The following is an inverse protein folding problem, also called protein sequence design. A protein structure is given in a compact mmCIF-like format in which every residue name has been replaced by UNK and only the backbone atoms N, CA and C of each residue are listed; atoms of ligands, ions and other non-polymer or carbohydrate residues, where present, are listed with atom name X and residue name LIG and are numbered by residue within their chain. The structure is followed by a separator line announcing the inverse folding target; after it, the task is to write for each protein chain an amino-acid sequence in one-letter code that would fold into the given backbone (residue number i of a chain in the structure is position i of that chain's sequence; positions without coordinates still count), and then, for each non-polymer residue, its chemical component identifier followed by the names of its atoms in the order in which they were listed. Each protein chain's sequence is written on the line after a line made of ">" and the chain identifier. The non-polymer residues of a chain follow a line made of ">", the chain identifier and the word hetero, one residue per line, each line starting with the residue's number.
data_IF_629054121106
#
_entry.id   IF_629054121106
#
_cell.length_a   1.000
_cell.length_b   1.000
_cell.length_c   1.000
_cell.angle_alpha   90.00
_cell.angle_beta   90.00
_cell.angle_gamma   90.00
#
_symmetry.space_group_name_H-M   'P 1'
#
loop_
_entity.id
_entity.type
_entity.pdbx_description
1 polymer ?
#
# COMPACT_ATOMS: atom_id res chain seq x y z
N UNK A 1 26.35 -8.65 23.44
CA UNK A 1 26.26 -8.28 22.15
C UNK A 1 24.85 -7.77 22.18
N UNK A 2 24.83 -6.50 21.39
CA UNK A 2 23.83 -5.87 21.12
C UNK A 2 23.23 -6.59 19.77
N UNK A 3 21.81 -7.16 20.32
CA UNK A 3 20.93 -7.46 19.03
C UNK A 3 20.51 -6.65 18.32
N UNK A 4 20.88 -6.33 16.93
CA UNK A 4 20.79 -5.37 16.37
C UNK A 4 20.04 -4.30 16.56
N UNK A 5 20.17 -3.13 16.18
CA UNK A 5 18.63 -1.92 15.86
C UNK A 5 17.90 -2.52 14.68
N UNK A 6 18.67 -3.25 13.68
CA UNK A 6 17.90 -3.65 12.53
C UNK A 6 16.68 -4.68 12.61
N UNK A 7 16.59 -5.42 13.92
CA UNK A 7 15.89 -6.73 14.55
C UNK A 7 14.62 -5.54 14.87
N UNK A 8 14.67 -4.35 15.67
CA UNK A 8 13.62 -3.65 16.27
C UNK A 8 13.15 -2.85 15.06
N UNK A 9 13.73 -2.76 13.96
CA UNK A 9 13.17 -2.06 12.70
C UNK A 9 12.32 -2.75 11.73
N UNK A 10 12.76 -4.36 11.79
CA UNK A 10 11.92 -5.02 10.77
C UNK A 10 10.29 -5.56 11.64
N UNK A 11 9.80 -5.10 12.73
CA UNK A 11 8.64 -4.50 13.31
C UNK A 11 7.82 -3.31 13.08
N UNK A 12 8.25 -2.43 12.30
CA UNK A 12 7.77 -0.87 12.17
C UNK A 12 7.47 -1.09 11.00
N UNK A 13 5.93 -0.08 10.77
CA UNK A 13 5.75 0.55 9.54
C UNK A 13 7.15 1.45 8.85
N UNK A 14 7.56 1.19 7.90
CA UNK A 14 9.10 2.23 7.35
C UNK A 14 9.38 3.24 7.69
N UNK A 15 9.56 4.19 6.99
CA UNK A 15 9.95 5.45 7.26
C UNK A 15 8.72 6.26 7.65
N UNK A 16 8.64 7.22 8.43
CA UNK A 16 7.47 8.49 8.77
C UNK A 16 7.75 9.61 8.51
N UNK A 17 6.56 10.04 8.23
CA UNK A 17 6.92 11.60 7.72
C UNK A 17 5.31 12.02 8.01
N UNK A 18 5.72 12.96 9.12
CA UNK A 18 4.19 13.23 10.17
C UNK A 18 2.68 12.33 10.13
N UNK A 19 1.87 12.65 9.43
CA UNK A 19 0.80 11.20 9.84
C UNK A 19 1.35 10.07 8.95
N UNK A 20 1.81 10.32 7.76
CA UNK A 20 2.50 9.45 6.92
C UNK A 20 3.42 8.31 6.90
N UNK A 21 2.99 6.92 6.39
CA UNK A 21 4.04 6.24 6.64
C UNK A 21 4.50 5.34 5.62
N UNK A 22 5.99 5.37 5.15
CA UNK A 22 5.81 4.20 3.97
C UNK A 22 5.84 3.39 4.03
N UNK A 23 5.84 2.04 3.44
CA UNK A 23 5.33 0.81 3.55
C UNK A 23 5.39 -0.06 1.82
N UNK A 24 7.24 -0.77 1.66
CA UNK A 24 7.56 -1.49 0.76
C UNK A 24 7.63 -2.91 1.07
N UNK A 25 7.23 -3.82 0.06
CA UNK A 25 7.76 -5.23 0.48
C UNK A 25 8.76 -5.39 -1.05
N UNK A 26 9.17 -6.45 -1.23
CA UNK A 26 10.14 -7.25 -2.30
C UNK A 26 9.94 -8.91 -2.09
N UNK A 27 9.19 -9.39 -3.13
CA UNK A 27 8.90 -10.56 -2.75
C UNK A 27 9.71 -11.24 -4.06
N UNK A 28 9.90 -12.13 -3.92
CA UNK A 28 10.43 -13.56 -5.29
C UNK A 28 8.83 -13.51 -6.02
N UNK A 29 8.95 -14.23 -6.66
CA UNK A 29 7.54 -14.69 -7.80
C UNK A 29 7.86 -15.67 -8.07
N UNK A 30 6.61 -16.41 -7.97
CA UNK A 30 6.19 -18.18 -8.19
C UNK A 30 7.14 -18.01 -9.79
N UNK A 31 7.22 -19.60 -10.28
CA UNK A 31 7.69 -19.45 -11.98
C UNK A 31 6.33 -18.72 -12.97
N UNK A 32 6.10 -18.20 -14.01
CA UNK A 32 5.52 -17.43 -14.49
C UNK A 32 4.56 -16.20 -13.88
N UNK A 33 4.79 -16.02 -12.20
CA UNK A 33 3.85 -14.93 -11.63
C UNK A 33 4.27 -13.56 -12.46
N UNK A 34 5.09 -13.29 -12.89
CA UNK A 34 5.57 -11.83 -13.38
C UNK A 34 4.03 -11.41 -14.49
N UNK A 35 4.23 -12.12 -15.40
CA UNK A 35 3.19 -12.35 -16.02
C UNK A 35 1.79 -12.17 -16.28
N UNK A 36 1.48 -13.55 -15.14
CA UNK A 36 0.18 -13.50 -14.44
C UNK A 36 -0.37 -12.28 -13.76
N UNK A 37 0.45 -11.63 -12.82
CA UNK A 37 0.37 -10.06 -12.17
C UNK A 37 0.24 -8.71 -13.27
N UNK A 38 0.79 -8.91 -14.39
CA UNK A 38 0.68 -8.30 -15.34
C UNK A 38 -0.62 -7.99 -15.70
N UNK A 39 -1.24 -9.23 -16.31
CA UNK A 39 -2.56 -9.38 -16.98
C UNK A 39 -3.43 -8.92 -15.86
N UNK A 40 -3.67 -9.23 -14.45
CA UNK A 40 -4.58 -9.08 -13.39
C UNK A 40 -4.47 -7.64 -13.04
N UNK A 41 -3.20 -7.04 -13.64
CA UNK A 41 -3.15 -5.54 -13.40
C UNK A 41 -3.28 -4.55 -14.43
N UNK A 42 -3.76 -5.25 -15.55
CA UNK A 42 -3.50 -4.78 -16.97
C UNK A 42 -4.09 -3.52 -17.05
N UNK A 43 -5.49 -3.28 -16.50
CA UNK A 43 -6.48 -2.26 -15.94
C UNK A 43 -6.17 -1.49 -15.43
N UNK A 44 -4.84 -1.27 -14.69
CA UNK A 44 -4.54 -0.91 -13.47
C UNK A 44 -5.59 -0.61 -11.97
N UNK A 45 -5.62 0.38 -11.60
CA UNK A 45 -6.75 0.58 -10.42
C UNK A 45 -7.37 1.81 -10.78
N UNK A 46 -8.61 1.14 -11.89
CA UNK A 46 -9.72 1.51 -12.30
C UNK A 46 -11.16 1.05 -11.59
N UNK A 47 -11.96 1.59 -12.18
CA UNK A 47 -13.49 0.83 -12.09
C UNK A 47 -13.66 0.46 -10.34
N UNK A 48 -13.90 -0.91 -10.14
CA UNK A 48 -14.23 -1.17 -8.97
C UNK A 48 -12.94 -0.92 -8.22
N UNK A 49 -12.02 -1.95 -8.64
CA UNK A 49 -10.77 -1.63 -7.70
C UNK A 49 -10.35 -0.25 -7.34
N UNK A 50 -10.31 0.65 -8.31
CA UNK A 50 -10.46 2.16 -7.21
C UNK A 50 -11.57 2.26 -6.33
N UNK A 51 -12.75 2.00 -6.86
CA UNK A 51 -13.65 2.36 -5.64
C UNK A 51 -13.14 1.24 -4.30
N UNK A 52 -12.84 0.26 -4.30
CA UNK A 52 -12.69 -0.95 -3.61
C UNK A 52 -11.49 -0.59 -2.60
N UNK A 53 -10.51 0.28 -3.26
CA UNK A 53 -9.23 0.61 -2.44
C UNK A 53 -9.28 1.95 -2.04
N UNK A 54 -10.34 2.59 -2.39
CA UNK A 54 -10.66 3.64 -1.73
C UNK A 54 -11.56 3.80 -0.55
N UNK A 55 -12.29 2.79 -0.17
CA UNK A 55 -12.67 2.23 1.21
C UNK A 55 -11.43 2.38 1.84
N UNK A 56 -10.57 1.77 1.97
CA UNK A 56 -9.46 1.88 3.27
C UNK A 56 -9.37 3.16 3.58
N UNK A 57 -9.38 4.40 2.17
CA UNK A 57 -9.39 5.84 2.92
C UNK A 57 -8.29 5.86 3.97
N UNK A 58 -7.26 5.13 3.79
CA UNK A 58 -5.57 5.84 4.72
C UNK A 58 -4.51 5.57 3.49
N UNK A 59 -5.01 4.84 2.31
CA UNK A 59 -3.81 4.80 1.39
C UNK A 59 -4.08 6.49 0.43
N UNK A 60 -2.36 6.74 0.46
CA UNK A 60 -2.25 7.86 -0.10
C UNK A 60 -1.89 7.34 -1.54
N UNK A 61 -0.97 6.38 -1.86
CA UNK A 61 -0.94 5.94 -2.86
C UNK A 61 -0.05 4.25 -2.77
N UNK A 62 -0.25 3.41 -4.14
CA UNK A 62 0.12 2.12 -3.94
C UNK A 62 0.58 2.31 -5.19
N UNK A 63 1.75 0.72 -5.79
CA UNK A 63 2.28 0.59 -6.91
C UNK A 63 3.10 -0.78 -6.44
N UNK A 64 2.30 -1.48 -7.87
CA UNK A 64 3.49 -2.92 -7.98
C UNK A 64 4.30 -2.65 -9.13
N UNK A 65 6.02 -3.17 -8.92
CA UNK A 65 6.87 -2.79 -9.60
C UNK A 65 7.61 -4.27 -10.24
N UNK A 66 7.21 -4.79 -11.18
CA UNK A 66 7.58 -6.34 -11.43
C UNK A 66 9.35 -5.80 -11.74
N UNK A 67 10.27 -6.57 -11.34
CA UNK A 67 11.99 -6.55 -12.08
C UNK A 67 12.53 -7.55 -11.67
N UNK A 68 13.86 -7.76 -12.36
CA UNK A 68 14.70 -8.70 -12.04
C UNK A 68 14.55 -9.77 -12.94
N UNK A 69 14.18 -9.96 -14.18
CA UNK A 69 13.95 -10.37 -15.22
C UNK A 69 12.39 -10.63 -14.62
N UNK A 70 11.37 -10.65 -14.26
CA UNK A 70 9.90 -11.64 -13.93
C UNK A 70 10.22 -12.09 -12.43
N UNK A 71 11.37 -11.85 -12.04
CA UNK A 71 11.45 -12.92 -10.83
C UNK A 71 11.36 -12.33 -9.54
N UNK A 72 10.79 -10.86 -9.36
CA UNK A 72 10.29 -10.08 -8.51
C UNK A 72 9.53 -9.16 -8.78
N UNK A 73 9.03 -8.86 -7.31
CA UNK A 73 7.91 -7.57 -7.45
C UNK A 73 8.10 -6.82 -6.07
N UNK A 74 7.98 -5.70 -6.09
CA UNK A 74 7.67 -5.01 -4.90
C UNK A 74 6.07 -4.32 -5.08
N UNK A 75 5.99 -4.24 -4.15
CA UNK A 75 4.75 -3.40 -3.45
C UNK A 75 5.36 -2.15 -3.07
N UNK A 76 4.63 -1.08 -3.32
CA UNK A 76 5.19 0.01 -2.56
C UNK A 76 3.83 1.54 -1.91
N UNK A 77 3.76 1.42 -1.21
CA UNK A 77 2.52 2.51 -0.54
C UNK A 77 2.64 3.35 0.54
N UNK A 78 2.36 4.47 0.97
CA UNK A 78 2.42 5.52 1.39
C UNK A 78 0.75 5.33 2.33
N UNK A 79 0.73 4.98 3.70
CA UNK A 79 -0.76 5.33 4.49
C UNK A 79 -0.72 6.20 5.61
N UNK A 80 -1.97 6.55 6.22
CA UNK A 80 -2.08 6.99 7.53
C UNK A 80 -2.22 5.73 8.60
N UNK A 81 -2.21 6.56 9.51
CA UNK A 81 -2.47 5.78 10.88
C UNK A 81 -1.18 4.77 11.01
N UNK A 82 -1.44 3.42 12.26
CA UNK A 82 -0.37 1.95 12.38
C UNK A 82 -0.64 1.32 11.53
N UNK A 83 0.72 0.47 11.34
CA UNK A 83 0.55 -0.47 10.20
C UNK A 83 -0.41 -1.68 11.09
N UNK A 84 -0.70 -1.96 12.01
CA UNK A 84 -1.51 -2.80 12.31
C UNK A 84 -2.44 -2.62 11.71
N UNK A 85 -3.45 -1.51 11.71
CA UNK A 85 -4.67 -1.14 11.48
C UNK A 85 -4.97 -1.34 9.75
N UNK A 86 -3.76 -0.82 9.28
CA UNK A 86 -3.11 -0.69 7.66
C UNK A 86 -3.46 -2.20 7.02
N UNK A 87 -2.66 -3.34 7.72
CA UNK A 87 -3.01 -4.43 7.10
C UNK A 87 -4.24 -5.23 7.58
N UNK A 88 -4.74 -4.62 8.99
CA UNK A 88 -6.30 -5.31 9.16
C UNK A 88 -7.22 -4.70 8.19
N UNK A 89 -7.24 -3.32 7.64
CA UNK A 89 -7.72 -3.11 6.61
C UNK A 89 -7.93 -3.68 5.31
N UNK A 90 -6.64 -4.06 4.82
CA UNK A 90 -6.55 -4.90 3.48
C UNK A 90 -7.38 -5.89 3.88
N UNK A 91 -7.22 -6.89 4.83
CA UNK A 91 -7.44 -8.32 5.63
C UNK A 91 -9.51 -8.24 5.27
N UNK A 92 -9.51 -7.21 5.77
CA UNK A 92 -11.23 -6.96 6.30
C UNK A 92 -11.83 -6.24 4.58
N UNK A 93 -11.19 -5.78 4.18
CA UNK A 93 -11.82 -4.54 3.44
C UNK A 93 -11.73 -5.17 1.73
N UNK A 94 -10.80 -6.16 1.87
CA UNK A 94 -10.23 -6.09 0.05
C UNK A 94 -9.53 -7.45 0.23
N UNK A 95 -9.98 -8.60 0.79
CA UNK A 95 -9.12 -9.73 1.50
C UNK A 95 -9.09 -10.82 -0.13
N UNK A 96 -9.85 -10.76 -1.14
CA UNK A 96 -9.94 -10.99 -1.98
C UNK A 96 -8.90 -11.25 -2.85
N UNK A 97 -9.02 -9.64 -3.23
CA UNK A 97 -7.80 -9.39 -4.15
C UNK A 97 -6.44 -8.90 -3.99
N UNK A 98 -6.39 -8.84 -2.35
CA UNK A 98 -4.83 -9.24 -2.17
C UNK A 98 -4.09 -10.62 -2.15
N UNK A 99 -5.35 -11.66 -1.94
CA UNK A 99 -5.10 -12.80 -2.19
C UNK A 99 -4.77 -13.10 -3.34
N UNK A 100 -5.43 -12.67 -4.27
CA UNK A 100 -5.51 -12.82 -5.75
C UNK A 100 -4.05 -12.17 -6.51
N UNK A 101 -3.29 -11.01 -5.89
CA UNK A 101 -2.24 -10.57 -6.41
C UNK A 101 -1.20 -10.81 -5.78
N UNK A 102 -0.88 -11.46 -4.30
CA UNK A 102 0.09 -11.69 -3.41
C UNK A 102 0.21 -13.30 -4.02
N UNK A 103 -0.89 -14.16 -4.43
CA UNK A 103 -0.71 -15.76 -4.88
C UNK A 103 0.34 -16.03 -5.85
N UNK A 104 0.94 -14.68 -6.52
CA UNK A 104 2.02 -15.12 -7.26
C UNK A 104 3.46 -15.06 -6.39
N UNK A 105 3.14 -14.41 -5.03
CA UNK A 105 4.61 -14.34 -4.16
C UNK A 105 5.03 -15.83 -3.89
N UNK A 106 6.29 -15.77 -3.69
CA UNK A 106 6.62 -17.24 -3.18
C UNK A 106 6.66 -17.30 -1.38
N UNK A 107 5.91 -18.38 -1.26
CA UNK A 107 5.61 -18.60 -0.06
C UNK A 107 4.43 -17.80 0.64
N UNK A 108 3.55 -16.99 0.09
CA UNK A 108 2.46 -16.31 0.59
C UNK A 108 1.14 -16.95 1.37
N UNK A 109 0.94 -17.14 2.81
CA UNK A 109 0.38 -18.21 3.05
C UNK A 109 -1.17 -17.47 3.31
N UNK A 110 -1.72 -16.72 2.11
CA UNK A 110 -3.27 -16.09 2.41
C UNK A 110 -3.29 -14.79 3.49
N UNK A 111 -4.15 -14.33 3.10
CA UNK A 111 -4.02 -13.06 3.74
C UNK A 111 -4.76 -13.21 5.64
N UNK A 112 -5.65 -14.01 5.31
CA UNK A 112 -6.53 -14.61 7.10
C UNK A 112 -5.05 -15.47 7.97
N UNK A 113 -4.51 -16.39 7.00
CA UNK A 113 -3.08 -16.81 7.46
C UNK A 113 -3.13 -16.13 9.14
N UNK A 114 -2.52 -17.06 10.03
CA UNK A 114 -2.21 -16.04 10.95
C UNK A 114 -0.55 -15.95 11.34
N UNK A 115 -0.09 -16.68 9.75
CA UNK A 115 1.85 -16.35 9.49
C UNK A 115 1.28 -15.34 8.81
N UNK A 116 0.46 -14.38 8.36
CA UNK A 116 0.43 -13.36 7.35
C UNK A 116 1.87 -12.43 7.75
N UNK A 117 1.40 -12.08 8.95
CA UNK A 117 2.16 -10.72 9.50
C UNK A 117 3.73 -11.06 10.00
N UNK A 118 4.25 -12.54 9.99
CA UNK A 118 5.14 -12.67 9.85
C UNK A 118 5.84 -12.82 8.66
N UNK A 119 5.02 -13.28 7.20
CA UNK A 119 5.28 -13.11 5.42
C UNK A 119 6.03 -11.75 5.90
N UNK A 120 5.09 -10.82 6.61
CA UNK A 120 5.22 -9.46 5.46
C UNK A 120 6.50 -8.64 6.15
N UNK A 121 6.59 -9.49 7.04
CA UNK A 121 7.92 -9.10 7.93
C UNK A 121 8.98 -8.84 7.14
N UNK A 122 9.11 -10.46 6.91
CA UNK A 122 10.12 -11.16 6.43
C UNK A 122 10.61 -10.30 4.61
N UNK A 123 9.29 -9.70 4.24
CA UNK A 123 9.08 -9.26 2.62
C UNK A 123 9.97 -7.79 2.46
N UNK A 124 9.58 -7.09 4.32
CA UNK A 124 9.20 -5.38 4.05
C UNK A 124 11.02 -5.46 4.48
N UNK A 125 11.07 -3.93 3.86
CA UNK A 125 12.02 -3.13 3.59
C UNK A 125 11.70 -2.16 4.08
N UNK A 126 12.30 -1.00 4.84
CA UNK A 126 12.51 0.07 4.96
C UNK A 126 12.88 1.12 4.22
N UNK A 127 12.26 1.68 3.54
CA UNK A 127 12.99 3.43 2.70
C UNK A 127 14.00 3.73 3.69
N UNK A 128 15.18 4.01 2.86
CA UNK A 128 16.19 5.24 3.70
C UNK A 128 15.89 6.43 3.70
N UNK A 129 15.09 6.85 2.71
CA UNK A 129 14.49 8.29 3.46
C UNK A 129 13.02 8.32 2.58
N UNK A 130 12.29 9.04 3.23
CA UNK A 130 10.85 8.97 2.89
C UNK A 130 10.85 10.40 2.93
N UNK A 131 9.87 11.15 1.78
CA UNK A 131 9.24 12.52 1.96
C UNK A 131 8.36 12.55 1.74
N UNK A 132 7.03 13.58 2.28
CA UNK A 132 5.62 13.39 1.96
C UNK A 132 5.76 15.03 1.84
N UNK A 133 4.88 15.89 0.70
CA UNK A 133 4.67 17.30 0.53
C UNK A 133 3.58 17.57 1.20
N UNK A 134 2.74 16.93 1.89
CA UNK A 134 1.72 17.09 2.81
C UNK A 134 1.32 16.01 4.05
N UNK A 135 2.70 16.33 4.76
CA UNK A 135 3.01 15.38 6.11
C UNK A 135 1.81 14.92 6.90
N UNK A 136 1.39 16.02 7.31
CA UNK A 136 0.24 16.36 8.28
C UNK A 136 -1.23 16.23 7.79
N UNK A 137 -1.42 16.17 6.07
CA UNK A 137 -2.73 15.95 5.50
C UNK A 137 -3.13 14.25 6.03
N UNK A 138 -3.98 13.80 6.17
CA UNK A 138 -4.62 12.17 6.02
C UNK A 138 -5.48 12.58 5.03
N UNK A 139 -5.64 11.05 3.95
CA UNK A 139 -6.22 10.95 2.78
C UNK A 139 -7.93 11.70 3.03
N UNK A 140 -8.50 11.53 4.01
CA UNK A 140 -9.33 11.83 4.31
C UNK A 140 -9.66 13.51 4.29
N UNK A 141 -8.67 14.14 4.83
CA UNK A 141 -8.62 16.09 4.64
C UNK A 141 -8.16 16.35 3.42
N UNK A 142 -7.19 15.41 3.11
CA UNK A 142 -7.05 15.49 1.32
C UNK A 142 -8.36 15.55 0.24
N UNK A 143 -8.94 14.37 0.51
CA UNK A 143 -10.62 14.54 0.05
C UNK A 143 -11.33 15.13 0.25
N UNK A 144 -11.51 15.55 1.58
CA UNK A 144 -12.65 16.93 2.06
C UNK A 144 -12.24 18.69 1.38
N UNK A 145 -10.47 18.60 1.11
CA UNK A 145 -10.22 19.74 1.00
C UNK A 145 -10.69 20.11 -0.86
N UNK A 146 -10.13 18.66 -1.46
CA UNK A 146 -10.88 18.47 -2.82
C UNK A 146 -11.93 19.08 -3.07
N UNK A 147 -12.87 18.51 -2.48
CA UNK A 147 -14.68 18.50 -2.35
C UNK A 147 -15.15 19.90 -1.90
N UNK A 148 -14.22 20.50 -1.02
CA UNK A 148 -14.55 21.89 -0.76
C UNK A 148 -13.95 22.71 -1.99
N UNK A 149 -12.79 22.45 -2.48
CA UNK A 149 -12.25 23.48 -3.54
C UNK A 149 -13.29 23.68 -4.64
N UNK A 150 -14.22 21.99 -4.89
CA UNK A 150 -14.67 21.81 -6.32
C UNK A 150 -16.31 22.70 -5.67
N UNK A 151 -16.79 22.72 -4.58
CA UNK A 151 -18.15 23.13 -4.33
C UNK A 151 -17.81 25.39 -4.48
N UNK A 152 -16.77 25.40 -4.10
CA UNK A 152 -16.61 26.58 -4.11
C UNK A 152 -16.48 27.44 -5.58
N UNK A 153 -15.18 26.53 -6.26
CA UNK A 153 -15.36 26.85 -7.76
C UNK A 153 -16.80 26.75 -8.28
N UNK A 154 -17.29 26.21 -8.18
CA UNK A 154 -18.61 25.97 -8.93
C UNK A 154 -19.46 27.28 -8.40
N UNK A 155 -19.29 27.50 -7.36
CA UNK A 155 -20.27 28.59 -6.81
C UNK A 155 -19.38 30.12 -7.22
N UNK A 156 -18.48 30.18 -7.34
CA UNK A 156 -18.11 31.48 -8.12
C UNK A 156 -18.23 31.43 -9.89
N UNK A 157 -18.49 30.28 -10.09
CA UNK A 157 -18.31 30.47 -11.69
C UNK A 157 -20.11 30.77 -11.76
N UNK A 158 -20.71 30.22 -11.06
CA UNK A 158 -22.58 30.60 -11.12
C UNK A 158 -22.45 31.92 -10.67
N UNK A 159 -21.70 33.01 -9.78
CA UNK A 159 -21.60 34.35 -9.82
C UNK A 159 -20.98 34.98 -10.45
N UNK A 160 -20.77 34.59 -11.62
CA UNK A 160 -20.15 35.36 -12.88
C UNK A 160 -21.24 35.40 -14.00
#
# INVERSE_FOLDING_TARGET
>A
MSISKEAKNAARPGTKAGQSNEFTLICALKPGGGERMRQLLADGFTGERQKNTDRIATVHDLRFVIFDNDTRVIFASTFDGDWESYINDFATILPDEIDLLFHECAGYPGIHSPEIKDWIVKQQVSALAFYSAYPEASVREVWKALKTKKAFDVLLDAAS
#
